data_IF_522135286750
#
_entry.id   IF_522135286750
#
_cell.length_a   1.000
_cell.length_b   1.000
_cell.length_c   1.000
_cell.angle_alpha   90.00
_cell.angle_beta   90.00
_cell.angle_gamma   90.00
#
_symmetry.space_group_name_H-M   'P 1'
#
loop_
_entity.id
_entity.type
_entity.pdbx_description
1 polymer ?
#
# COMPACT_ATOMS: atom_id res chain seq x y z
N UNK A 1 4.14 -9.79 -20.80
CA UNK A 1 4.04 -9.37 -19.47
C UNK A 1 4.68 -8.39 -19.11
N UNK A 2 4.22 -7.19 -19.14
CA UNK A 2 5.52 -5.94 -18.59
C UNK A 2 5.15 -6.00 -16.94
N UNK A 3 6.39 -5.69 -16.24
CA UNK A 3 6.79 -5.20 -15.08
C UNK A 3 6.94 -4.24 -14.84
N UNK A 4 6.52 -3.01 -13.93
CA UNK A 4 6.62 -1.49 -13.87
C UNK A 4 7.19 -1.92 -12.25
N UNK A 5 8.00 -1.00 -11.54
CA UNK A 5 8.77 -0.44 -10.79
C UNK A 5 7.63 0.68 -9.93
N UNK A 6 7.25 0.80 -9.00
CA UNK A 6 6.33 1.59 -8.50
C UNK A 6 6.68 1.36 -6.87
N UNK A 7 6.23 2.52 -6.06
CA UNK A 7 6.55 2.84 -4.54
C UNK A 7 5.63 1.96 -3.45
N UNK A 8 5.92 1.69 -2.35
CA UNK A 8 5.01 1.72 -0.99
C UNK A 8 4.63 2.84 -0.74
N UNK A 9 3.25 3.27 -1.43
CA UNK A 9 2.95 4.25 -0.62
C UNK A 9 3.01 4.87 0.92
N UNK A 10 3.24 3.12 1.48
CA UNK A 10 3.67 3.50 3.35
C UNK A 10 5.21 4.20 3.69
N UNK A 11 5.75 3.12 2.98
CA UNK A 11 7.36 3.04 3.60
C UNK A 11 8.16 3.18 2.35
N UNK A 12 7.86 3.68 1.02
CA UNK A 12 8.74 4.56 0.10
C UNK A 12 9.59 3.24 -0.77
N UNK A 13 9.59 2.36 0.02
CA UNK A 13 10.03 0.80 -0.83
C UNK A 13 9.72 0.45 -2.23
N UNK A 14 10.51 0.12 -3.30
CA UNK A 14 10.69 -0.23 -4.29
C UNK A 14 10.01 -1.29 -4.62
N UNK A 15 8.76 -1.81 -5.37
CA UNK A 15 7.97 -3.14 -5.70
C UNK A 15 7.72 -3.06 -6.72
N UNK A 16 8.11 -4.24 -7.46
CA UNK A 16 7.65 -4.58 -8.93
C UNK A 16 6.51 -5.43 -8.98
N UNK A 17 5.30 -4.69 -9.73
CA UNK A 17 4.50 -5.35 -10.25
C UNK A 17 3.91 -5.48 -11.91
N UNK A 18 3.23 -5.97 -12.10
CA UNK A 18 2.51 -6.46 -13.55
C UNK A 18 2.25 -5.39 -13.65
N UNK A 19 1.84 -5.04 -14.94
CA UNK A 19 1.16 -3.62 -15.15
C UNK A 19 -0.56 -3.76 -15.09
N UNK A 20 -0.60 -5.23 -15.27
CA UNK A 20 -2.39 -5.80 -15.45
C UNK A 20 -2.97 -6.01 -13.49
N UNK A 21 -1.85 -5.66 -12.84
CA UNK A 21 -2.35 -5.42 -11.50
C UNK A 21 -2.21 -4.41 -10.74
N UNK A 22 -2.05 -2.62 -11.52
CA UNK A 22 -1.92 -2.07 -10.73
C UNK A 22 -2.90 -1.57 -10.56
N UNK A 23 -2.81 -1.34 -9.10
CA UNK A 23 -3.76 -0.30 -8.00
C UNK A 23 -3.54 1.17 -8.19
N UNK A 24 -4.80 2.00 -7.38
CA UNK A 24 -4.54 3.38 -6.97
C UNK A 24 -3.41 3.15 -5.79
N UNK A 25 -3.58 2.20 -4.79
CA UNK A 25 -2.58 2.20 -3.81
C UNK A 25 -1.84 1.20 -3.73
N UNK A 26 -0.53 1.43 -3.42
CA UNK A 26 0.17 -0.27 -3.93
C UNK A 26 1.15 -0.43 -2.40
N UNK A 27 0.98 -1.60 -1.84
CA UNK A 27 2.02 -1.61 -0.59
C UNK A 27 2.91 -2.75 -0.65
N UNK A 28 4.33 -3.03 0.18
CA UNK A 28 5.35 -3.93 -0.10
C UNK A 28 4.59 -5.55 0.66
N UNK A 29 3.72 -4.89 1.82
CA UNK A 29 3.35 -6.04 2.51
C UNK A 29 2.01 -5.38 3.17
N UNK A 30 1.75 -6.66 3.93
CA UNK A 30 -0.30 -7.06 3.88
C UNK A 30 -0.23 -5.58 5.25
N UNK A 31 1.35 -6.08 6.01
CA UNK A 31 1.58 -5.13 7.12
C UNK A 31 1.27 -3.41 6.64
N UNK A 32 2.17 -3.02 5.88
CA UNK A 32 2.03 -1.56 5.04
C UNK A 32 0.78 -1.19 4.77
N UNK A 33 0.01 -2.19 4.15
CA UNK A 33 -1.66 -2.05 4.09
C UNK A 33 -2.38 -1.54 5.06
N UNK A 34 -2.25 -2.49 6.01
CA UNK A 34 -2.92 -2.57 7.58
C UNK A 34 -2.72 -1.06 7.98
N UNK A 35 -1.75 -0.83 8.49
CA UNK A 35 -0.79 0.58 9.16
C UNK A 35 -1.53 1.73 8.17
N UNK A 36 -1.45 1.76 6.80
CA UNK A 36 -2.33 2.68 6.05
C UNK A 36 -3.63 2.88 5.55
N UNK A 37 -4.18 1.63 6.30
CA UNK A 37 -5.89 2.08 6.64
C UNK A 37 -6.18 2.23 7.70
N UNK A 38 -5.26 1.71 9.03
CA UNK A 38 -5.56 2.77 10.17
C UNK A 38 -5.60 4.12 10.13
N UNK A 39 -4.61 4.47 9.77
CA UNK A 39 -4.45 6.16 9.27
C UNK A 39 -5.78 7.08 8.61
N UNK A 40 -6.61 5.83 8.14
CA UNK A 40 -8.01 6.55 7.38
C UNK A 40 -9.32 5.85 7.88
N UNK A 41 -9.09 5.37 9.37
CA UNK A 41 -9.89 5.53 10.38
C UNK A 41 -9.82 6.45 11.47
N UNK A 42 -10.35 7.66 11.85
CA UNK A 42 -9.97 7.64 12.77
C UNK A 42 -10.66 7.64 14.10
N UNK A 43 -10.14 6.62 15.23
CA UNK A 43 -10.31 5.98 15.92
C UNK A 43 -10.16 6.61 17.38
N UNK A 44 -11.28 7.52 17.45
CA UNK A 44 -11.49 8.52 18.48
C UNK A 44 -12.46 7.70 18.57
N UNK A 45 -12.76 7.37 19.90
CA UNK A 45 -13.82 6.17 20.01
C UNK A 45 -13.62 4.76 20.34
N UNK A 46 -12.29 3.94 20.58
CA UNK A 46 -12.75 3.18 21.80
C UNK A 46 -12.11 4.04 23.44
N UNK A 47 -13.07 4.32 24.27
CA UNK A 47 -12.23 4.29 25.84
C UNK A 47 -13.27 3.05 26.42
#
# INVERSE_FOLDING_TARGET
>A
MKIVEIKCEKCGKEIYVIETYLRDKMFCTLGCMDSYADVSIDHSSFH
#
